data_IF_978063965465
#
_entry.id   IF_978063965465
#
_cell.length_a   1.000
_cell.length_b   1.000
_cell.length_c   1.000
_cell.angle_alpha   90.00
_cell.angle_beta   90.00
_cell.angle_gamma   90.00
#
_symmetry.space_group_name_H-M   'P 1'
#
loop_
_entity.id
_entity.type
_entity.pdbx_description
1 polymer ?
#
# COMPACT_ATOMS: atom_id res chain seq x y z
N UNK A 1 2.54 4.00 -26.01
CA UNK A 1 2.35 4.28 -24.91
C UNK A 1 2.92 3.06 -24.12
N UNK A 2 3.86 2.56 -23.50
CA UNK A 2 4.25 1.32 -22.72
C UNK A 2 4.05 1.55 -21.62
N UNK A 3 3.10 0.82 -20.83
CA UNK A 3 3.07 0.65 -19.34
C UNK A 3 3.64 -0.07 -18.84
N UNK A 4 4.55 0.42 -17.63
CA UNK A 4 5.50 -0.32 -16.59
C UNK A 4 4.82 -0.73 -15.66
N UNK A 5 4.62 -1.61 -15.51
CA UNK A 5 3.96 -2.48 -14.61
C UNK A 5 5.06 -2.71 -13.67
N UNK A 6 5.51 -2.31 -12.18
CA UNK A 6 5.55 -2.84 -10.89
C UNK A 6 5.11 -4.03 -9.95
N UNK A 7 5.37 -4.91 -9.87
CA UNK A 7 5.02 -5.60 -8.87
C UNK A 7 5.47 -5.87 -7.48
N UNK A 8 5.71 -5.45 -6.40
CA UNK A 8 5.72 -5.27 -5.23
C UNK A 8 5.34 -6.81 -4.65
N UNK A 9 6.75 -7.37 -3.92
CA UNK A 9 6.18 -8.47 -3.11
C UNK A 9 6.62 -7.45 -1.46
N UNK A 10 5.57 -8.35 -0.54
CA UNK A 10 5.75 -7.14 0.42
C UNK A 10 5.48 -8.93 1.74
N UNK A 11 6.52 -8.39 2.77
CA UNK A 11 6.40 -9.32 4.01
C UNK A 11 5.70 -9.05 4.89
N UNK A 12 4.47 -9.95 4.51
CA UNK A 12 3.20 -9.09 5.14
C UNK A 12 3.43 -9.08 7.05
N UNK A 13 4.08 -9.73 7.64
CA UNK A 13 4.10 -9.46 8.94
C UNK A 13 5.33 -8.18 9.61
N UNK A 14 5.97 -7.68 8.49
CA UNK A 14 6.97 -6.67 8.97
C UNK A 14 5.55 -5.07 8.48
N UNK A 15 4.88 -5.58 8.18
CA UNK A 15 2.89 -4.49 8.13
C UNK A 15 2.06 -4.48 8.98
N UNK A 16 1.31 -3.74 9.13
CA UNK A 16 0.37 -3.53 10.08
C UNK A 16 -0.73 -2.58 9.35
N UNK A 17 -1.90 -3.64 8.94
CA UNK A 17 -2.62 -3.22 8.06
C UNK A 17 -4.28 -3.15 8.67
N UNK A 18 -4.46 -1.70 8.20
CA UNK A 18 -5.52 -0.90 9.01
C UNK A 18 -6.75 -0.92 7.64
N UNK A 19 -7.58 -1.06 7.93
CA UNK A 19 -8.97 -0.70 6.88
C UNK A 19 -10.28 -0.15 7.89
N UNK A 20 -10.24 0.68 6.88
CA UNK A 20 -11.51 2.33 7.07
C UNK A 20 -13.02 1.58 6.56
N UNK A 21 -14.13 0.91 6.92
CA UNK A 21 -14.81 0.17 6.21
C UNK A 21 -15.71 1.68 5.82
N UNK A 22 -16.07 2.83 6.72
CA UNK A 22 -16.73 3.41 6.61
C UNK A 22 -16.64 4.44 5.47
N UNK A 23 -15.30 4.58 5.13
CA UNK A 23 -14.74 5.44 3.97
C UNK A 23 -14.11 4.59 2.58
N UNK A 24 -14.23 3.12 2.90
CA UNK A 24 -13.81 2.06 1.80
C UNK A 24 -12.33 2.01 2.08
N UNK A 25 -11.54 3.01 2.85
CA UNK A 25 -9.91 3.03 2.72
C UNK A 25 -9.10 2.29 3.45
N UNK A 26 -7.75 2.22 2.25
CA UNK A 26 -7.04 1.17 3.46
C UNK A 26 -5.54 1.66 3.72
N UNK A 27 -5.13 1.45 5.10
CA UNK A 27 -3.98 2.22 5.07
C UNK A 27 -2.82 0.99 5.77
N UNK A 28 -1.69 0.91 4.85
CA UNK A 28 -0.77 -0.71 5.30
C UNK A 28 0.33 0.49 5.85
N UNK A 29 1.14 0.25 6.91
CA UNK A 29 2.48 0.66 8.11
C UNK A 29 3.23 -0.35 7.52
N UNK A 30 4.20 0.20 7.56
CA UNK A 30 5.27 -0.54 8.24
C UNK A 30 5.49 -0.57 9.11
N UNK A 31 5.72 -1.73 10.04
CA UNK A 31 6.48 -1.81 12.04
C UNK A 31 7.54 -1.26 12.17
N UNK A 32 7.56 -0.66 13.23
CA UNK A 32 9.34 -0.40 13.63
C UNK A 32 9.59 1.16 12.94
N UNK A 33 8.99 1.84 11.93
CA UNK A 33 9.62 3.00 11.13
C UNK A 33 9.24 3.84 11.86
N UNK A 34 10.05 4.90 12.00
CA UNK A 34 9.59 6.45 12.75
C UNK A 34 9.59 7.54 11.84
N UNK A 35 9.17 8.54 12.07
CA UNK A 35 9.17 9.96 11.47
C UNK A 35 8.94 10.45 10.19
N UNK A 36 9.04 11.31 9.27
CA UNK A 36 8.33 11.44 8.14
C UNK A 36 9.01 10.65 6.93
N UNK A 37 8.04 10.32 5.94
CA UNK A 37 8.68 10.04 4.57
C UNK A 37 9.95 10.83 3.91
N UNK A 38 10.86 10.24 3.22
CA UNK A 38 11.68 10.80 2.20
C UNK A 38 10.87 11.32 0.83
N UNK A 39 10.19 10.26 0.60
CA UNK A 39 9.61 10.45 -0.81
C UNK A 39 8.13 10.15 -0.99
N UNK A 40 7.32 10.04 -2.24
CA UNK A 40 6.40 9.31 -2.34
C UNK A 40 6.18 9.06 -3.64
N UNK A 41 4.86 7.99 -4.33
CA UNK A 41 4.59 8.02 -5.46
C UNK A 41 3.15 7.92 -5.21
N UNK A 42 2.46 8.67 -6.22
CA UNK A 42 1.16 8.89 -6.33
C UNK A 42 0.93 8.05 -7.46
N UNK A 43 -0.54 7.36 -7.29
CA UNK A 43 -1.08 6.77 -8.16
C UNK A 43 -2.43 6.84 -7.87
N UNK A 44 -3.68 6.76 -9.09
CA UNK A 44 -4.75 6.51 -9.23
C UNK A 44 -5.79 5.89 -8.33
N UNK A 45 -6.04 6.66 -6.78
CA UNK A 45 -6.61 6.27 -5.61
C UNK A 45 -5.77 5.07 -4.56
N UNK A 46 -4.25 5.69 -4.98
CA UNK A 46 -3.33 5.13 -3.95
C UNK A 46 -1.99 6.04 -3.63
N UNK A 47 -1.29 6.40 -2.64
CA UNK A 47 -0.15 6.59 -2.35
C UNK A 47 0.78 5.83 -2.01
N UNK A 48 2.20 5.27 -2.10
CA UNK A 48 3.07 4.70 -1.64
C UNK A 48 4.18 5.94 -1.22
N UNK A 49 4.46 5.50 0.39
CA UNK A 49 5.19 6.46 0.77
C UNK A 49 6.68 6.03 0.93
N UNK A 50 7.78 6.38 0.98
CA UNK A 50 8.94 5.56 1.13
C UNK A 50 10.31 6.29 2.01
N UNK A 51 10.78 5.48 3.07
CA UNK A 51 11.51 5.82 3.63
C UNK A 51 12.92 4.46 4.12
N UNK A 52 13.93 5.47 3.83
CA UNK A 52 15.34 4.26 4.13
C UNK A 52 15.34 3.67 2.56
N UNK A 53 14.70 3.87 1.61
CA UNK A 53 15.07 2.96 0.80
C UNK A 53 13.86 1.80 0.55
N UNK A 54 12.95 1.68 1.88
CA UNK A 54 11.71 1.05 2.26
C UNK A 54 10.50 1.23 1.93
N UNK A 55 9.32 0.79 1.22
CA UNK A 55 8.08 1.35 1.92
C UNK A 55 7.97 1.47 3.13
N UNK A 56 7.17 2.68 3.33
CA UNK A 56 6.99 3.26 4.68
C UNK A 56 5.41 2.95 5.05
N UNK A 57 4.60 3.74 4.59
CA UNK A 57 3.06 3.40 4.06
C UNK A 57 2.65 2.54 2.48
N UNK A 58 1.54 2.63 2.63
CA UNK A 58 0.68 2.67 1.72
C UNK A 58 -0.88 3.09 2.20
N UNK A 59 -0.97 4.25 1.44
CA UNK A 59 -2.54 4.40 1.99
C UNK A 59 -3.24 4.60 0.19
N UNK A 60 -3.95 3.47 0.68
CA UNK A 60 -5.47 3.77 -0.84
C UNK A 60 -6.93 4.10 -0.45
N UNK A 61 -6.61 5.23 -0.58
CA UNK A 61 -7.63 5.84 -0.74
C UNK A 61 -9.18 6.18 -1.64
N UNK A 62 -8.86 5.43 -2.55
CA UNK A 62 -10.04 4.76 -3.53
C UNK A 62 -10.51 3.12 -2.84
N UNK A 63 -11.88 3.35 -2.87
CA UNK A 63 -12.13 2.27 -2.68
C UNK A 63 -12.42 1.00 -3.43
N UNK A 64 -12.60 1.24 -4.68
CA UNK A 64 -12.21 0.51 -5.80
C UNK A 64 -11.10 -0.41 -5.97
N UNK A 65 -9.67 0.63 -5.51
CA UNK A 65 -8.15 0.39 -5.79
C UNK A 65 -8.22 -0.88 -3.92
N UNK A 66 -8.85 -0.67 -3.16
CA UNK A 66 -8.83 -2.03 -2.02
C UNK A 66 -9.36 -2.64 -2.39
N UNK A 67 -10.58 -2.68 -3.37
CA UNK A 67 -11.53 -4.27 -3.57
C UNK A 67 -10.57 -4.87 -4.95
N UNK A 68 -9.80 -4.15 -5.60
CA UNK A 68 -8.80 -4.90 -6.19
C UNK A 68 -7.66 -5.53 -5.91
N UNK A 69 -7.08 -4.85 -4.43
CA UNK A 69 -6.25 -5.29 -3.97
C UNK A 69 -6.41 -6.80 -3.29
N UNK A 70 -7.63 -7.16 -2.67
CA UNK A 70 -8.10 -7.49 -1.48
C UNK A 70 -8.63 -9.17 -2.99
N UNK A 71 -8.78 -8.36 -3.73
CA UNK A 71 -9.31 -9.99 -4.91
C UNK A 71 -7.64 -10.34 -4.88
N UNK A 72 -6.90 -9.52 -5.43
CA UNK A 72 -5.11 -10.30 -5.71
C UNK A 72 -4.80 -10.91 -4.24
N UNK A 73 -5.04 -10.47 -3.01
CA UNK A 73 -4.35 -10.97 -2.09
C UNK A 73 -5.16 -12.35 -1.64
N UNK A 74 -5.91 -12.66 -2.24
CA UNK A 74 -6.36 -13.86 -2.17
C UNK A 74 -6.25 -15.23 -3.02
N UNK A 75 -5.52 -16.17 -2.32
CA UNK A 75 -4.65 -17.12 -2.73
C UNK A 75 -3.41 -17.60 -2.88
N UNK A 76 -2.76 -17.95 -1.81
CA UNK A 76 -1.49 -18.15 -1.91
C UNK A 76 -2.08 -19.67 -0.42
N UNK A 77 -2.72 -20.68 -0.89
CA UNK A 77 -2.32 -21.99 -0.01
C UNK A 77 -1.57 -22.29 -0.13
#
# INVERSE_FOLDING_TARGET
MELLELQLKLKLDDYEIREYPETGTMLIVRKGMKGLPDYSVEGEGITIEFKDGKIYTIDIYDPKVVQKLKEKFTIIL
#
